data_IF_579655019510
#
_entry.id   IF_579655019510
#
_cell.length_a   1.000
_cell.length_b   1.000
_cell.length_c   1.000
_cell.angle_alpha   90.00
_cell.angle_beta   90.00
_cell.angle_gamma   90.00
#
_symmetry.space_group_name_H-M   'P 1'
#
loop_
_entity.id
_entity.type
_entity.pdbx_description
1 polymer ?
#
# COMPACT_ATOMS: atom_id res chain seq x y z
N UNK A 1 -24.54 -8.96 6.06
CA UNK A 1 -23.48 -9.22 5.97
C UNK A 1 -22.48 -8.09 5.68
N UNK A 2 -21.35 -7.05 6.19
CA UNK A 2 -20.82 -6.35 5.95
C UNK A 2 -20.06 -7.12 5.45
N UNK A 3 -19.58 -6.43 4.50
CA UNK A 3 -18.24 -7.18 3.44
C UNK A 3 -17.61 -6.27 3.85
N UNK A 4 -16.41 -7.35 4.14
CA UNK A 4 -14.75 -5.98 3.85
C UNK A 4 -13.18 -6.12 2.83
N UNK A 5 -12.96 -5.48 2.47
CA UNK A 5 -12.05 -5.51 1.55
C UNK A 5 -10.84 -4.76 1.85
N UNK A 6 -9.93 -5.77 1.48
CA UNK A 6 -8.17 -5.80 1.42
C UNK A 6 -7.99 -4.85 0.41
N UNK A 7 -7.44 -3.70 0.56
CA UNK A 7 -5.96 -3.27 -0.73
C UNK A 7 -4.71 -3.12 0.20
N UNK A 8 -4.21 -3.51 -1.13
CA UNK A 8 -2.66 -3.60 -1.15
C UNK A 8 -1.88 -2.33 -2.54
N UNK A 9 -1.25 -1.47 -2.05
CA UNK A 9 -0.01 -0.75 -2.87
C UNK A 9 1.07 -1.20 -2.57
N UNK A 10 1.82 -0.90 -4.44
CA UNK A 10 3.32 -1.87 -4.15
C UNK A 10 4.07 -0.38 -4.65
N UNK A 11 4.78 -0.35 -3.76
CA UNK A 11 5.84 1.30 -3.95
C UNK A 11 7.62 0.97 -3.47
N UNK A 12 7.98 1.55 -3.89
CA UNK A 12 9.88 1.51 -3.55
C UNK A 12 9.98 2.70 -2.92
N UNK A 13 10.94 2.28 -1.74
CA UNK A 13 11.55 3.50 -0.92
C UNK A 13 12.46 4.46 -1.73
N UNK A 14 11.63 5.80 -1.28
CA UNK A 14 12.10 7.12 -1.90
C UNK A 14 11.40 7.41 -3.21
N UNK A 15 10.40 6.76 -3.42
CA UNK A 15 9.67 7.01 -4.84
C UNK A 15 7.88 7.32 -4.44
N UNK A 16 7.81 7.65 -3.66
CA UNK A 16 6.16 7.39 -2.52
C UNK A 16 6.40 7.87 -1.13
N UNK A 17 6.02 9.35 -0.86
CA UNK A 17 5.94 10.03 -0.02
C UNK A 17 4.95 9.20 1.27
N UNK A 18 5.64 7.97 1.97
CA UNK A 18 5.54 7.19 2.58
C UNK A 18 4.44 7.64 3.83
N UNK A 19 4.80 8.78 4.75
CA UNK A 19 4.34 9.21 5.96
C UNK A 19 2.73 10.15 5.26
N UNK A 20 2.90 10.54 4.21
CA UNK A 20 1.54 11.16 4.13
C UNK A 20 0.59 10.77 3.31
N UNK A 21 1.05 9.07 2.82
CA UNK A 21 -0.19 8.22 2.54
C UNK A 21 -0.41 7.83 3.81
N UNK A 22 0.03 7.19 4.65
CA UNK A 22 0.03 6.59 6.37
C UNK A 22 -0.66 7.90 6.38
N UNK A 23 -0.56 9.20 6.90
CA UNK A 23 -1.36 10.29 7.19
C UNK A 23 -2.64 10.48 6.51
N UNK A 24 -2.75 10.54 4.96
CA UNK A 24 -4.18 10.54 4.25
C UNK A 24 -4.71 8.57 4.74
N UNK A 25 -3.75 8.02 4.87
CA UNK A 25 -5.29 6.59 4.91
C UNK A 25 -5.64 6.60 6.80
N UNK A 26 -4.69 7.18 7.82
CA UNK A 26 -5.08 7.66 8.81
C UNK A 26 -5.92 8.52 9.54
N UNK A 27 -5.67 10.21 9.17
CA UNK A 27 -6.28 11.69 9.55
C UNK A 27 -7.58 11.18 8.49
N UNK A 28 -7.69 10.99 7.49
CA UNK A 28 -8.36 11.58 6.52
C UNK A 28 -9.28 10.71 6.01
N UNK A 29 -8.93 9.63 5.84
CA UNK A 29 -10.12 8.36 5.71
C UNK A 29 -10.33 7.35 7.09
N UNK A 30 -9.57 7.61 7.82
CA UNK A 30 -9.32 7.03 9.13
C UNK A 30 -9.99 5.39 8.61
N UNK A 31 -9.57 4.61 8.26
CA UNK A 31 -9.13 3.28 7.96
C UNK A 31 -9.30 2.19 8.89
N UNK A 32 -9.58 1.53 8.95
CA UNK A 32 -9.59 0.47 10.45
C UNK A 32 -8.28 -0.38 10.79
N UNK A 33 -7.48 -0.41 9.80
CA UNK A 33 -6.23 -0.84 9.79
C UNK A 33 -5.26 -0.10 8.56
N UNK A 34 -4.13 0.13 9.06
CA UNK A 34 -2.80 0.21 7.78
C UNK A 34 -1.54 -0.31 8.06
N UNK A 35 -1.21 -1.26 7.31
CA UNK A 35 0.40 -1.79 7.68
C UNK A 35 0.66 -1.50 6.51
N UNK A 36 2.36 -0.89 7.18
CA UNK A 36 3.34 -0.85 6.21
C UNK A 36 4.66 -2.46 5.90
N UNK A 37 4.52 -2.92 5.08
CA UNK A 37 5.69 -3.87 5.08
C UNK A 37 7.01 -3.73 4.33
N UNK A 38 8.10 -3.98 4.73
CA UNK A 38 9.18 -3.91 4.07
C UNK A 38 9.62 -5.09 3.46
N UNK A 39 9.96 -5.23 1.72
CA UNK A 39 10.07 -6.48 1.44
C UNK A 39 11.82 -6.55 1.00
N UNK A 40 12.39 -7.95 1.24
CA UNK A 40 13.80 -8.00 0.57
C UNK A 40 14.07 -7.68 -0.84
N UNK A 41 13.23 -7.94 -1.59
CA UNK A 41 13.38 -7.89 -2.64
C UNK A 41 11.96 -7.81 -3.88
N UNK A 42 12.36 -7.21 -4.81
CA UNK A 42 10.88 -7.01 -6.19
C UNK A 42 11.44 -6.53 -7.07
N UNK A 43 10.13 -6.24 -8.07
CA UNK A 43 10.51 -5.73 -8.88
C UNK A 43 9.57 -5.28 -9.64
N UNK A 44 8.83 -3.86 -10.31
CA UNK A 44 7.99 -3.22 -10.32
C UNK A 44 8.30 -2.64 -12.07
N UNK A 45 7.28 -1.57 -12.47
CA UNK A 45 7.29 -1.24 -14.03
C UNK A 45 8.88 -1.16 -14.58
N UNK A 46 10.12 -0.78 -14.06
CA UNK A 46 11.08 -0.74 -14.05
C UNK A 46 11.72 -2.24 -14.47
N UNK A 47 11.43 -2.82 -14.59
CA UNK A 47 11.86 -4.29 -14.32
C UNK A 47 13.04 -4.55 -13.83
N UNK A 48 13.49 -3.49 -13.30
CA UNK A 48 14.92 -3.85 -12.16
C UNK A 48 14.19 -4.56 -11.17
N UNK A 49 15.37 -5.38 -10.81
CA UNK A 49 15.67 -5.79 -9.35
C UNK A 49 16.04 -4.89 -8.17
N UNK A 50 15.23 -4.64 -7.32
CA UNK A 50 15.57 -4.13 -6.42
C UNK A 50 15.46 -4.95 -5.11
N UNK A 51 16.66 -5.02 -4.46
CA UNK A 51 17.49 -5.75 -3.39
C UNK A 51 17.75 -5.39 -2.42
N UNK A 52 18.69 -5.86 -1.39
CA UNK A 52 19.68 -5.60 -0.35
C UNK A 52 20.45 -6.31 -1.01
N UNK A 53 21.80 -5.76 -2.04
CA UNK A 53 23.00 -6.52 -2.33
C UNK A 53 23.98 -5.30 -1.39
N UNK A 54 24.96 -6.59 -0.92
CA UNK A 54 26.04 -5.93 -0.22
C UNK A 54 26.94 -4.86 -1.38
N UNK A 55 26.54 -4.74 -2.22
CA UNK A 55 27.76 -4.09 -3.18
C UNK A 55 26.63 -2.79 -3.81
N UNK A 56 25.13 -2.59 -3.52
CA UNK A 56 24.61 -1.90 -3.64
C UNK A 56 23.94 -0.93 -2.78
N UNK A 57 24.78 0.15 -2.50
CA UNK A 57 24.43 0.96 -1.68
C UNK A 57 23.08 2.31 -2.09
N UNK A 58 22.54 1.92 -2.79
CA UNK A 58 21.19 2.06 -3.04
C UNK A 58 20.15 1.37 -2.31
N UNK A 59 19.84 1.78 -1.44
CA UNK A 59 18.37 0.91 -0.88
C UNK A 59 16.81 1.27 -1.47
N UNK A 60 16.73 1.01 -2.52
CA UNK A 60 15.56 1.29 -3.26
C UNK A 60 14.29 -0.14 -2.68
N UNK A 61 14.52 -0.32 -1.87
CA UNK A 61 13.73 -1.57 -0.99
C UNK A 61 11.93 -1.22 -1.10
N UNK A 62 11.51 -2.66 -2.14
CA UNK A 62 10.01 -2.26 -2.22
C UNK A 62 9.19 -2.40 -0.78
N UNK A 63 8.16 -1.35 -1.26
CA UNK A 63 7.32 -1.47 0.02
C UNK A 63 5.90 -1.70 -0.51
N UNK A 64 4.96 -2.10 0.76
CA UNK A 64 3.99 -2.92 0.64
C UNK A 64 3.09 -1.97 1.88
N UNK A 65 1.92 -1.12 0.88
CA UNK A 65 1.15 -0.74 2.66
C UNK A 65 -0.52 -1.19 2.08
N UNK A 66 -0.36 -1.89 3.10
CA UNK A 66 -1.98 -2.56 3.41
C UNK A 66 -3.06 -2.04 3.86
N UNK A 67 -4.02 -2.01 3.37
CA UNK A 67 -5.11 -1.53 4.65
C UNK A 67 -6.32 -2.20 3.87
N UNK A 68 -7.89 -2.32 5.12
CA UNK A 68 -8.63 -2.75 5.10
C UNK A 68 -9.62 -2.08 5.84
N UNK A 69 -11.02 -1.85 5.27
CA UNK A 69 -12.36 -1.20 5.51
C UNK A 69 -13.32 -1.91 4.76
N UNK A 70 -14.59 -1.45 5.45
CA UNK A 70 -16.03 -1.77 5.10
C UNK A 70 -15.72 -1.54 3.22
N UNK A 71 -16.34 -2.50 2.17
CA UNK A 71 -15.96 -2.92 0.76
C UNK A 71 -16.26 -1.40 -0.02
N UNK A 72 -17.11 -0.84 0.32
CA UNK A 72 -17.71 0.50 -0.53
C UNK A 72 -16.46 1.70 -0.11
N UNK A 73 -16.10 1.56 1.10
CA UNK A 73 -15.24 2.54 1.66
C UNK A 73 -13.87 2.63 0.73
N UNK A 74 -13.24 1.29 0.93
CA UNK A 74 -11.95 0.87 0.27
C UNK A 74 -11.67 1.50 -1.44
N UNK A 75 -13.22 0.86 -1.86
CA UNK A 75 -13.48 1.23 -3.14
C UNK A 75 -13.61 2.85 -3.51
N UNK A 76 -14.02 3.32 -2.74
CA UNK A 76 -13.90 5.14 -2.35
C UNK A 76 -12.54 5.52 -2.25
N UNK A 77 -11.34 4.78 -1.14
CA UNK A 77 -9.96 4.94 -1.05
C UNK A 77 -9.45 5.26 -2.41
N UNK A 78 -9.30 4.03 -2.59
CA UNK A 78 -8.48 3.79 -4.23
C UNK A 78 -8.17 4.72 -4.87
N UNK A 79 -9.13 5.50 -5.80
CA UNK A 79 -9.41 6.33 -6.63
C UNK A 79 -8.61 7.61 -5.66
N UNK A 80 -8.95 7.88 -4.66
CA UNK A 80 -7.89 9.40 -4.04
C UNK A 80 -6.76 8.85 -3.89
N UNK A 81 -6.33 7.66 -3.59
CA UNK A 81 -4.66 7.65 -3.00
C UNK A 81 -3.80 7.58 -4.50
N UNK A 82 -4.82 6.99 -5.41
CA UNK A 82 -4.37 6.83 -6.77
C UNK A 82 -3.94 8.11 -7.71
N UNK A 83 -4.92 9.18 -7.29
CA UNK A 83 -5.06 10.33 -7.99
C UNK A 83 -4.16 11.56 -6.88
N UNK A 84 -4.22 11.13 -6.21
CA UNK A 84 -3.35 12.01 -4.46
C UNK A 84 -1.75 12.11 -4.80
N UNK A 85 -1.44 10.92 -4.91
CA UNK A 85 -0.44 10.33 -4.73
C UNK A 85 0.87 9.29 -6.11
N UNK A 86 0.07 9.81 -7.07
CA UNK A 86 0.45 9.04 -8.60
C UNK A 86 0.55 7.74 -8.06
N UNK A 87 -0.20 6.92 -7.01
CA UNK A 87 -0.09 5.19 -6.72
C UNK A 87 -0.19 4.31 -7.76
N UNK A 88 0.32 3.29 -8.43
CA UNK A 88 -0.08 2.88 -9.89
C UNK A 88 -0.35 1.26 -9.79
N UNK A 89 0.10 0.60 -8.48
CA UNK A 89 0.37 -0.70 -8.37
C UNK A 89 -0.52 -1.03 -6.88
N UNK A 90 -2.02 -0.40 -7.18
CA UNK A 90 -3.38 -0.95 -5.96
C UNK A 90 -3.76 -2.44 -6.86
N UNK A 91 -3.89 -3.09 -5.76
CA UNK A 91 -5.10 -4.69 -6.03
C UNK A 91 -5.72 -4.27 -4.81
N UNK A 92 -7.16 -4.85 -4.99
CA UNK A 92 -8.02 -5.37 -3.86
C UNK A 92 -8.60 -6.50 -3.96
N UNK A 93 -8.96 -6.94 -2.75
CA UNK A 93 -10.00 -8.11 -2.95
C UNK A 93 -11.20 -7.94 -1.37
N UNK A 94 -11.95 -9.37 -2.19
CA UNK A 94 -12.89 -8.92 -0.11
C UNK A 94 -12.26 -9.85 0.33
N UNK A 95 -12.29 -9.51 1.58
CA UNK A 95 -12.04 -10.39 2.99
C UNK A 95 -13.15 -10.42 3.95
N UNK A 96 -12.90 -11.80 4.50
CA UNK A 96 -14.00 -11.90 6.01
C UNK A 96 -12.81 -11.33 7.26
N UNK A 97 -13.39 -10.75 8.25
CA UNK A 97 -13.29 -10.30 9.08
C UNK A 97 -13.61 -10.69 10.54
N UNK A 98 -12.98 -11.24 11.17
CA UNK A 98 -13.81 -11.70 12.99
C UNK A 98 -13.82 -10.28 13.28
N UNK A 99 -14.77 -9.88 13.35
CA UNK A 99 -15.13 -8.90 14.42
C UNK A 99 -15.14 -9.16 16.15
N UNK A 100 -14.21 -9.06 16.88
CA UNK A 100 -14.09 -9.13 18.35
C UNK A 100 -15.59 -8.69 18.75
#
# INVERSE_FOLDING_TARGET
>A
MTQYRMARVYTLEGESPIDKILGFLHDDEKVIGVTLIRAIAGYGKSGQLHTTSLLSLSLQLPLIIEFFDQEDRVLEIIPKLRDKFDLRHIVSWPIEVDEP
#
